data_IF_350613621749
#
_entry.id   IF_350613621749
#
_cell.length_a   1.000
_cell.length_b   1.000
_cell.length_c   1.000
_cell.angle_alpha   90.00
_cell.angle_beta   90.00
_cell.angle_gamma   90.00
#
_symmetry.space_group_name_H-M   'P 1'
#
loop_
_entity.id
_entity.type
_entity.pdbx_description
1 polymer ?
#
# COMPACT_ATOMS: atom_id res chain seq x y z
N UNK A 1 20.76 19.55 31.91
CA UNK A 1 19.23 19.26 31.46
C UNK A 1 19.33 17.88 30.01
N UNK A 2 20.63 17.37 29.52
CA UNK A 2 20.20 16.10 28.53
C UNK A 2 19.90 15.12 29.25
N UNK A 3 20.31 14.82 30.38
CA UNK A 3 20.58 13.45 30.95
C UNK A 3 19.10 12.79 31.94
N UNK A 4 17.74 14.22 31.80
CA UNK A 4 16.77 13.45 32.67
C UNK A 4 15.72 12.98 31.63
N UNK A 5 15.63 13.37 30.23
CA UNK A 5 14.91 13.66 29.94
C UNK A 5 14.84 12.73 28.21
N UNK A 6 16.22 12.13 28.04
CA UNK A 6 16.87 10.71 27.58
C UNK A 6 16.43 9.44 27.35
N UNK A 7 15.23 9.10 28.63
CA UNK A 7 14.82 7.97 28.47
C UNK A 7 13.00 7.97 27.86
N UNK A 8 12.62 9.05 27.35
CA UNK A 8 11.52 9.05 26.98
C UNK A 8 11.62 9.32 25.57
N UNK A 9 12.54 9.54 24.72
CA UNK A 9 12.78 9.62 23.67
C UNK A 9 12.58 11.15 23.00
N UNK A 10 12.45 12.49 23.83
CA UNK A 10 12.18 13.57 23.46
C UNK A 10 13.34 14.10 22.98
N UNK A 11 13.44 14.75 21.57
CA UNK A 11 13.91 15.79 21.26
C UNK A 11 14.30 16.49 21.83
N UNK A 12 15.34 17.73 22.65
CA UNK A 12 15.28 18.70 23.13
C UNK A 12 16.03 19.40 22.87
N UNK A 13 15.96 20.67 22.17
CA UNK A 13 16.38 21.99 22.10
C UNK A 13 15.94 23.19 22.68
N UNK A 14 17.50 23.49 23.27
CA UNK A 14 17.20 24.73 23.90
C UNK A 14 17.78 26.04 23.34
N UNK A 15 16.89 26.87 23.30
CA UNK A 15 16.73 28.35 22.45
C UNK A 15 17.04 29.00 23.58
N UNK A 16 18.42 30.10 23.51
CA UNK A 16 19.06 30.87 24.65
C UNK A 16 18.80 32.26 23.87
N UNK A 17 18.85 33.50 24.93
CA UNK A 17 17.80 35.03 24.65
C UNK A 17 18.90 35.64 23.73
N UNK A 18 19.82 35.26 23.65
CA UNK A 18 21.19 36.09 22.57
C UNK A 18 20.54 35.57 21.32
N UNK A 19 19.81 34.25 21.01
CA UNK A 19 19.52 33.98 19.69
C UNK A 19 18.30 34.26 18.98
N UNK A 20 17.09 34.93 20.29
CA UNK A 20 16.22 35.20 20.03
C UNK A 20 16.04 36.70 20.37
N UNK A 21 16.78 37.33 20.68
CA UNK A 21 16.60 38.79 21.09
C UNK A 21 16.09 38.62 22.15
N UNK A 22 15.78 38.34 23.05
CA UNK A 22 14.71 38.03 24.08
C UNK A 22 15.80 38.91 25.33
N UNK A 23 14.79 39.03 26.14
CA UNK A 23 15.52 39.45 27.41
C UNK A 23 16.83 38.28 28.28
N UNK A 24 17.76 39.30 28.65
CA UNK A 24 18.64 38.62 29.31
C UNK A 24 18.16 38.10 30.28
N UNK A 25 18.69 36.58 30.21
CA UNK A 25 18.60 35.56 31.18
C UNK A 25 17.52 34.79 31.23
N UNK A 26 16.75 34.93 30.20
CA UNK A 26 16.33 33.73 29.67
C UNK A 26 16.38 32.84 28.93
N UNK A 27 15.31 31.57 28.70
CA UNK A 27 15.71 30.90 27.39
C UNK A 27 13.89 30.02 27.22
N UNK A 28 14.29 29.67 25.78
CA UNK A 28 12.71 28.34 25.21
C UNK A 28 13.30 27.68 25.00
N UNK A 29 12.45 26.70 25.48
CA UNK A 29 12.38 25.06 25.39
C UNK A 29 11.73 24.33 24.13
N UNK A 30 11.99 23.88 23.47
CA UNK A 30 11.07 22.94 22.02
C UNK A 30 11.89 21.52 22.44
N UNK A 31 10.40 20.50 22.92
CA UNK A 31 10.42 19.86 23.06
C UNK A 31 9.62 18.89 21.52
N UNK A 32 10.58 17.81 20.95
CA UNK A 32 9.81 17.02 19.91
C UNK A 32 9.37 15.75 20.28
N UNK A 33 8.47 15.44 20.07
CA UNK A 33 7.65 14.44 20.36
C UNK A 33 7.64 13.43 19.34
N UNK A 34 7.86 12.04 19.50
CA UNK A 34 7.61 10.75 17.91
C UNK A 34 6.75 9.90 18.57
N UNK A 35 5.93 10.19 17.49
CA UNK A 35 4.87 9.36 17.34
C UNK A 35 3.52 8.82 18.49
N UNK A 36 3.59 9.25 19.55
CA UNK A 36 2.71 9.37 21.23
C UNK A 36 2.59 10.70 20.77
N UNK A 37 1.09 10.60 20.98
CA UNK A 37 0.61 12.70 21.07
C UNK A 37 0.72 12.74 22.58
N UNK A 38 0.91 13.90 23.56
CA UNK A 38 1.03 14.51 24.80
C UNK A 38 -0.25 13.95 25.32
N UNK A 39 -0.34 13.58 25.96
CA UNK A 39 -1.76 12.77 26.86
C UNK A 39 -0.99 14.05 28.01
N UNK A 40 -2.47 14.31 28.87
CA UNK A 40 -2.19 14.77 29.68
C UNK A 40 -1.38 15.04 31.06
N UNK A 41 -1.43 13.82 31.15
CA UNK A 41 -0.58 13.22 32.14
C UNK A 41 0.95 13.49 31.77
N UNK A 42 1.26 12.75 30.73
CA UNK A 42 2.57 13.44 30.17
C UNK A 42 3.26 14.53 29.84
N UNK A 43 2.21 15.39 29.83
CA UNK A 43 2.25 17.05 29.03
C UNK A 43 2.82 17.86 31.24
N UNK A 44 1.64 17.15 32.05
CA UNK A 44 2.03 17.41 33.76
C UNK A 44 3.52 17.15 34.11
N UNK A 45 3.95 15.35 33.51
CA UNK A 45 5.43 14.78 33.86
C UNK A 45 6.18 15.52 33.15
N UNK A 46 6.27 16.07 31.93
CA UNK A 46 7.04 17.19 31.33
C UNK A 46 7.61 18.56 31.95
N UNK A 47 6.55 18.66 32.36
CA UNK A 47 6.22 20.55 33.21
C UNK A 47 7.15 20.30 34.57
N UNK A 48 7.09 19.06 35.19
CA UNK A 48 7.51 18.67 36.18
C UNK A 48 9.53 18.58 36.32
N UNK A 49 9.48 17.37 35.00
CA UNK A 49 10.69 17.37 34.78
C UNK A 49 11.52 18.94 34.05
N UNK A 50 10.87 19.99 33.75
CA UNK A 50 11.40 20.97 32.95
C UNK A 50 11.80 21.77 34.56
N UNK A 51 10.74 21.68 35.78
CA UNK A 51 11.17 22.39 37.06
C UNK A 51 12.50 22.46 37.43
N UNK A 52 12.18 20.61 37.52
CA UNK A 52 13.36 19.96 38.73
C UNK A 52 14.33 20.34 37.73
N UNK A 53 14.69 20.38 35.95
CA UNK A 53 16.00 20.03 35.67
C UNK A 53 16.61 21.77 34.88
N UNK A 54 15.79 22.71 35.39
CA UNK A 54 15.93 24.09 35.27
C UNK A 54 16.83 24.90 36.30
N UNK A 55 17.93 25.36 36.00
CA UNK A 55 18.66 25.88 36.81
C UNK A 55 17.75 27.11 37.56
N UNK A 56 17.72 27.22 38.76
CA UNK A 56 17.24 27.99 39.70
C UNK A 56 17.25 29.60 39.40
N UNK A 57 18.25 30.04 38.81
CA UNK A 57 18.82 31.41 38.10
C UNK A 57 17.82 32.11 37.19
N UNK A 58 17.13 30.67 36.04
CA UNK A 58 16.98 31.43 34.80
C UNK A 58 15.35 31.27 34.43
N UNK A 59 14.85 32.06 33.81
CA UNK A 59 13.41 31.88 33.43
C UNK A 59 13.19 31.54 32.29
N UNK A 60 12.10 30.57 32.38
CA UNK A 60 11.29 29.86 31.34
C UNK A 60 10.64 30.77 30.47
N UNK A 61 10.50 30.99 29.19
CA UNK A 61 9.58 32.31 28.20
C UNK A 61 8.72 31.29 28.02
N UNK A 62 8.97 30.49 27.36
CA UNK A 62 8.61 29.80 26.72
C UNK A 62 8.52 28.26 26.13
N UNK A 63 7.27 27.04 26.45
CA UNK A 63 7.61 25.72 26.01
C UNK A 63 6.95 25.58 24.27
N UNK A 64 7.65 25.15 23.88
CA UNK A 64 7.01 24.82 22.25
C UNK A 64 6.86 23.20 22.21
N UNK A 65 6.14 22.66 21.77
CA UNK A 65 6.17 21.37 21.70
C UNK A 65 5.91 21.05 20.27
N UNK A 66 6.45 20.36 19.37
CA UNK A 66 6.69 19.76 18.26
C UNK A 66 6.20 18.16 17.80
N UNK A 67 5.21 17.83 17.48
CA UNK A 67 4.72 16.44 17.02
C UNK A 67 4.90 15.89 15.64
N UNK A 68 6.06 14.60 15.33
CA UNK A 68 6.17 14.22 14.13
C UNK A 68 5.32 12.67 13.93
N UNK A 69 4.87 12.58 13.46
CA UNK A 69 4.51 11.27 13.04
C UNK A 69 5.25 10.42 11.88
N UNK A 70 5.41 9.15 11.68
CA UNK A 70 5.80 8.76 10.18
C UNK A 70 4.75 7.85 10.05
N UNK A 71 4.35 7.64 9.15
CA UNK A 71 3.08 6.56 8.23
C UNK A 71 3.28 6.10 6.80
N UNK A 72 3.28 5.09 7.08
CA UNK A 72 2.88 4.22 5.42
C UNK A 72 1.91 4.59 4.81
N UNK A 73 2.44 5.25 3.59
CA UNK A 73 1.51 5.37 2.20
C UNK A 73 1.56 4.12 1.43
N UNK A 74 0.30 3.51 1.29
CA UNK A 74 0.29 2.59 0.02
C UNK A 74 -0.35 3.06 -1.05
N UNK A 75 0.44 2.90 -2.29
CA UNK A 75 -0.25 3.66 -3.60
C UNK A 75 -0.13 2.61 -4.56
N UNK A 76 -1.34 1.94 -4.89
CA UNK A 76 -1.36 0.63 -5.69
C UNK A 76 -1.80 1.53 -7.33
N UNK A 77 -1.33 1.23 -8.35
CA UNK A 77 -1.88 1.58 -9.64
C UNK A 77 -2.29 -0.03 -10.41
N UNK A 78 -3.26 0.43 -11.08
CA UNK A 78 -3.99 -0.47 -11.47
C UNK A 78 -4.12 -0.26 -13.44
N UNK A 79 -3.83 -1.34 -14.28
CA UNK A 79 -3.95 -0.96 -15.36
C UNK A 79 -4.86 -2.09 -16.02
N UNK A 80 -5.81 -1.62 -17.03
CA UNK A 80 -7.00 -2.38 -17.91
C UNK A 80 -6.69 -2.48 -19.46
N UNK A 81 -6.18 -3.39 -19.96
CA UNK A 81 -5.85 -3.76 -20.96
C UNK A 81 -7.15 -4.65 -21.52
N UNK A 82 -7.54 -4.30 -22.81
CA UNK A 82 -8.97 -4.68 -23.71
C UNK A 82 -8.23 -4.77 -24.81
N UNK A 83 -7.62 -6.47 -25.06
CA UNK A 83 -7.75 -7.08 -26.32
C UNK A 83 -8.91 -6.86 -27.14
N UNK A 84 -8.93 -6.45 -28.54
CA UNK A 84 -9.72 -6.69 -29.64
C UNK A 84 -9.63 -7.98 -30.54
N UNK A 85 -10.17 -9.44 -30.34
CA UNK A 85 -9.84 -10.48 -31.40
C UNK A 85 -10.92 -10.41 -32.44
N UNK A 86 -10.49 -10.52 -33.76
CA UNK A 86 -11.55 -10.46 -34.75
C UNK A 86 -11.79 -11.78 -35.48
N UNK A 87 -12.69 -12.68 -34.95
CA UNK A 87 -12.70 -13.85 -35.71
C UNK A 87 -13.33 -14.00 -36.73
N UNK A 88 -12.70 -14.44 -38.43
CA UNK A 88 -12.99 -14.66 -39.48
C UNK A 88 -14.08 -16.23 -39.38
N UNK A 89 -15.16 -15.83 -40.19
CA UNK A 89 -15.81 -17.26 -40.84
C UNK A 89 -14.95 -18.45 -41.68
N UNK A 90 -15.07 -19.72 -41.08
CA UNK A 90 -14.24 -20.67 -42.16
C UNK A 90 -14.42 -20.69 -43.38
N UNK A 91 -13.90 -20.72 -44.69
CA UNK A 91 -13.97 -20.97 -46.12
C UNK A 91 -13.22 -22.31 -46.09
N UNK A 92 -14.38 -23.51 -46.51
CA UNK A 92 -13.40 -24.60 -46.02
C UNK A 92 -12.98 -24.58 -48.02
N UNK A 93 -12.19 -25.59 -48.16
CA UNK A 93 -11.28 -25.63 -49.72
C UNK A 93 -12.54 -26.45 -50.05
N UNK A 94 -12.72 -26.60 -51.65
CA UNK A 94 -13.13 -27.23 -51.96
C UNK A 94 -13.30 -28.89 -52.64
N UNK A 95 -14.26 -29.74 -51.98
CA UNK A 95 -13.45 -30.83 -51.95
C UNK A 95 -13.94 -31.92 -53.27
N UNK A 96 -12.91 -31.83 -54.02
CA UNK A 96 -13.08 -32.90 -55.86
C UNK A 96 -12.98 -34.03 -55.12
N UNK A 97 -13.95 -35.03 -55.54
CA UNK A 97 -14.22 -36.45 -54.87
C UNK A 97 -14.03 -36.65 -56.42
N UNK A 98 -12.68 -37.31 -57.03
CA UNK A 98 -13.24 -38.43 -58.19
C UNK A 98 -12.80 -40.03 -57.68
N UNK A 99 -13.70 -41.05 -58.09
CA UNK A 99 -13.66 -41.96 -58.00
C UNK A 99 -14.20 -42.95 -59.44
N UNK A 100 -13.26 -43.80 -60.02
CA UNK A 100 -13.36 -44.59 -61.10
C UNK A 100 -14.69 -45.69 -60.61
N UNK A 101 -15.25 -45.53 -61.41
CA UNK A 101 -16.96 -46.26 -61.94
C UNK A 101 -16.69 -48.00 -62.68
N UNK A 102 -16.80 -48.94 -61.53
CA UNK A 102 -16.11 -50.38 -62.10
C UNK A 102 -17.65 -50.75 -61.58
N UNK A 103 -18.68 -50.74 -62.66
CA UNK A 103 -20.11 -51.91 -62.45
C UNK A 103 -20.08 -53.43 -62.44
N UNK A 104 -20.24 -53.45 -61.64
CA UNK A 104 -19.83 -55.60 -61.25
C UNK A 104 -21.57 -55.58 -61.55
N UNK A 105 -22.05 -56.09 -62.09
CA UNK A 105 -23.27 -57.26 -61.93
C UNK A 105 -23.83 -58.25 -61.60
N UNK A 106 -24.38 -58.34 -60.35
CA UNK A 106 -24.68 -59.35 -59.80
C UNK A 106 -25.92 -59.78 -60.49
N UNK A 107 -25.97 -61.20 -60.61
CA UNK A 107 -26.75 -61.77 -60.90
C UNK A 107 -27.47 -62.76 -60.14
N UNK A 108 -29.11 -62.19 -59.12
CA UNK A 108 -29.95 -62.33 -58.40
C UNK A 108 -30.83 -63.75 -58.94
N UNK A 109 -30.86 -64.67 -58.28
CA UNK A 109 -31.81 -65.83 -58.77
C UNK A 109 -32.32 -65.96 -57.32
N UNK A 110 -33.89 -65.50 -57.76
CA UNK A 110 -34.66 -65.72 -56.55
C UNK A 110 -35.99 -67.34 -56.93
N UNK A 111 -35.35 -68.45 -56.27
CA UNK A 111 -36.21 -69.71 -56.36
C UNK A 111 -37.47 -70.22 -55.65
N UNK A 112 -38.65 -70.14 -56.02
CA UNK A 112 -39.96 -70.42 -55.55
C UNK A 112 -40.31 -71.70 -55.17
N UNK A 113 -40.12 -72.29 -53.74
CA UNK A 113 -40.02 -73.92 -54.26
C UNK A 113 -41.53 -73.79 -52.77
N UNK A 114 -42.32 -74.26 -53.43
CA UNK A 114 -43.94 -74.62 -52.50
C UNK A 114 -44.37 -76.08 -52.49
N UNK A 115 -44.70 -76.24 -51.72
CA UNK A 115 -44.92 -77.72 -51.30
C UNK A 115 -46.37 -77.65 -50.98
N UNK A 116 -47.19 -78.44 -51.83
CA UNK A 116 -48.67 -78.94 -51.31
C UNK A 116 -48.56 -80.42 -50.66
N UNK A 117 -49.65 -80.58 -49.38
CA UNK A 117 -49.89 -81.52 -48.68
C UNK A 117 -49.96 -82.69 -49.27
#
# INVERSE_FOLDING_TARGET
MRRVVEPLGFLIEVREWWQLDEEPGTFRLVVGVLDSGITDEMYQELERLIEDAKPASRHLTGLAISLSSTGELYVGAGCYHGDALTVYPYTPEEIVVGGEYYPASAIHLIDNLRVNA
#
